data_IF_360888012430
#
_entry.id   IF_360888012430
#
_cell.length_a   1.000
_cell.length_b   1.000
_cell.length_c   1.000
_cell.angle_alpha   90.00
_cell.angle_beta   90.00
_cell.angle_gamma   90.00
#
_symmetry.space_group_name_H-M   'P 1'
#
loop_
_entity.id
_entity.type
_entity.pdbx_description
1 polymer ?
#
# COMPACT_ATOMS: atom_id res chain seq x y z
N UNK A 1 -38.63 12.45 -17.42
CA UNK A 1 -37.80 12.95 -18.13
C UNK A 1 -36.06 12.02 -18.71
N UNK A 2 -35.72 11.53 -19.64
CA UNK A 2 -34.48 10.49 -19.87
C UNK A 2 -33.85 11.62 -19.72
N UNK A 3 -32.53 11.94 -18.82
CA UNK A 3 -31.76 12.11 -18.60
C UNK A 3 -30.56 11.51 -20.03
N UNK A 4 -30.12 12.58 -20.72
CA UNK A 4 -29.52 12.06 -21.36
C UNK A 4 -28.31 11.20 -20.96
N UNK A 5 -27.77 10.51 -21.60
CA UNK A 5 -26.73 9.27 -21.13
C UNK A 5 -25.38 10.65 -20.99
N UNK A 6 -25.16 11.37 -19.95
CA UNK A 6 -23.37 11.56 -20.47
C UNK A 6 -22.76 10.18 -20.46
N UNK A 7 -22.31 9.60 -21.60
CA UNK A 7 -21.23 9.24 -21.73
C UNK A 7 -20.92 8.21 -20.46
N UNK A 8 -20.74 7.77 -19.44
CA UNK A 8 -19.87 7.01 -18.36
C UNK A 8 -18.73 7.44 -18.85
N UNK A 9 -18.03 7.52 -19.97
CA UNK A 9 -16.57 7.53 -20.25
C UNK A 9 -16.06 8.85 -19.61
N UNK A 10 -17.07 9.86 -20.13
CA UNK A 10 -16.64 11.21 -19.81
C UNK A 10 -16.79 11.36 -18.47
N UNK A 11 -17.44 10.91 -17.51
CA UNK A 11 -17.35 10.97 -16.05
C UNK A 11 -16.14 10.31 -15.67
N UNK A 12 -15.56 8.98 -16.18
CA UNK A 12 -14.48 8.24 -15.78
C UNK A 12 -13.24 8.91 -16.30
N UNK A 13 -13.21 9.66 -17.63
CA UNK A 13 -12.18 10.34 -17.74
C UNK A 13 -11.76 11.82 -16.76
N UNK A 14 -12.69 11.81 -16.61
CA UNK A 14 -12.52 13.30 -15.19
C UNK A 14 -11.95 13.05 -13.72
N UNK A 15 -12.06 12.05 -13.60
CA UNK A 15 -11.22 11.07 -12.52
C UNK A 15 -9.76 11.25 -12.44
N UNK A 16 -9.22 11.33 -11.59
CA UNK A 16 -7.73 11.70 -11.63
C UNK A 16 -6.85 10.66 -11.89
N UNK A 17 -7.37 9.65 -11.25
CA UNK A 17 -5.99 8.67 -11.14
C UNK A 17 -6.94 7.45 -11.86
N UNK A 18 -6.22 6.42 -11.82
CA UNK A 18 -6.68 4.91 -11.92
C UNK A 18 -7.19 4.21 -11.25
N UNK A 19 -6.89 4.62 -10.18
CA UNK A 19 -7.49 4.13 -9.01
C UNK A 19 -8.46 5.17 -8.05
N UNK A 20 -9.34 5.28 -8.01
CA UNK A 20 -10.55 6.34 -7.13
C UNK A 20 -11.75 5.93 -5.96
N UNK A 21 -12.17 6.42 -5.05
CA UNK A 21 -12.81 5.96 -4.45
C UNK A 21 -14.82 6.27 -5.00
N UNK A 22 -15.70 6.01 -4.63
CA UNK A 22 -16.89 6.00 -4.61
C UNK A 22 -16.99 7.33 -3.81
N UNK A 23 -16.53 8.30 -3.02
CA UNK A 23 -16.38 9.44 -3.05
C UNK A 23 -16.25 10.25 -4.29
N UNK A 24 -15.01 10.13 -4.66
CA UNK A 24 -14.50 10.82 -5.66
C UNK A 24 -15.75 10.56 -7.16
N UNK A 25 -16.57 9.76 -7.36
CA UNK A 25 -16.94 9.61 -8.16
C UNK A 25 -18.41 10.23 -7.90
N UNK A 26 -18.84 10.75 -6.35
CA UNK A 26 -20.30 11.48 -6.00
C UNK A 26 -19.92 12.59 -6.31
N UNK A 27 -18.45 13.47 -6.17
CA UNK A 27 -18.29 14.63 -6.89
C UNK A 27 -18.44 15.24 -8.04
N UNK A 28 -19.07 14.10 -8.94
CA UNK A 28 -19.42 14.46 -10.12
C UNK A 28 -20.44 13.73 -10.96
N UNK A 29 -20.86 12.98 -9.74
CA UNK A 29 -22.69 12.61 -10.42
C UNK A 29 -23.41 12.27 -9.12
N UNK A 30 -24.69 12.55 -9.13
CA UNK A 30 -25.73 12.94 -8.05
C UNK A 30 -25.74 11.27 -7.72
N UNK A 31 -25.98 10.23 -8.34
CA UNK A 31 -26.03 8.33 -7.78
C UNK A 31 -25.10 7.93 -7.92
N UNK A 32 -24.14 8.13 -7.63
CA UNK A 32 -22.29 7.44 -7.83
C UNK A 32 -22.59 5.78 -7.74
N UNK A 33 -23.22 5.22 -6.79
CA UNK A 33 -23.86 4.02 -6.34
C UNK A 33 -24.19 2.82 -7.81
N UNK A 34 -25.35 3.79 -8.74
CA UNK A 34 -26.18 2.92 -9.96
C UNK A 34 -25.01 3.81 -10.91
N UNK A 35 -23.87 4.69 -11.14
CA UNK A 35 -23.37 4.90 -11.96
C UNK A 35 -22.02 3.82 -11.81
N UNK A 36 -21.52 3.44 -10.29
CA UNK A 36 -20.60 2.76 -10.61
C UNK A 36 -21.21 1.15 -10.58
N UNK A 37 -22.38 0.43 -10.64
CA UNK A 37 -22.71 -0.52 -10.66
C UNK A 37 -22.74 -0.57 -12.27
N UNK A 38 -23.45 0.37 -12.96
CA UNK A 38 -23.43 0.48 -14.75
C UNK A 38 -21.89 0.13 -15.25
N UNK A 39 -21.38 1.13 -14.73
CA UNK A 39 -20.09 1.35 -15.19
C UNK A 39 -19.15 -0.30 -15.20
N UNK A 40 -19.68 -0.79 -13.75
CA UNK A 40 -18.85 -2.30 -13.14
C UNK A 40 -19.56 -3.40 -14.40
N UNK A 41 -20.36 -3.10 -14.44
CA UNK A 41 -21.47 -4.02 -15.92
C UNK A 41 -20.74 -4.25 -17.37
N UNK A 42 -20.65 -2.87 -17.55
CA UNK A 42 -19.91 -2.95 -18.78
C UNK A 42 -18.58 -2.64 -19.06
N UNK A 43 -17.57 -3.12 -17.64
CA UNK A 43 -16.02 -3.32 -17.72
C UNK A 43 -15.17 -1.96 -17.78
N UNK A 44 -16.09 -1.07 -17.61
CA UNK A 44 -15.17 0.48 -17.21
C UNK A 44 -14.66 0.70 -15.98
N UNK A 45 -15.27 -0.07 -15.26
CA UNK A 45 -14.47 -0.21 -13.93
C UNK A 45 -14.52 -1.35 -13.19
N UNK A 46 -13.15 -1.48 -12.25
CA UNK A 46 -13.09 -3.12 -11.46
C UNK A 46 -13.65 -2.55 -9.93
N UNK A 47 -14.10 -3.10 -9.03
CA UNK A 47 -14.11 -2.96 -7.87
C UNK A 47 -12.91 -3.62 -7.12
N UNK A 48 -12.01 -2.80 -6.68
CA UNK A 48 -11.25 -3.45 -6.01
C UNK A 48 -11.26 -4.32 -4.28
N UNK A 49 -12.02 -2.79 -3.65
CA UNK A 49 -11.81 -3.00 -2.02
C UNK A 49 -13.80 -2.21 -1.92
N UNK A 50 -13.74 -2.02 -0.37
CA UNK A 50 -14.79 -1.29 0.05
C UNK A 50 -14.74 0.10 -0.46
N UNK A 51 -15.95 0.35 -1.58
CA UNK A 51 -15.75 1.94 -1.76
C UNK A 51 -14.59 2.61 -2.67
N UNK A 52 -13.85 1.59 -3.23
CA UNK A 52 -12.48 1.89 -4.05
C UNK A 52 -12.33 0.85 -5.25
N UNK A 53 -12.22 1.86 -6.10
CA UNK A 53 -12.27 0.92 -8.12
C UNK A 53 -11.44 1.38 -8.75
N UNK A 54 -10.95 0.46 -9.33
CA UNK A 54 -10.11 0.43 -10.53
C UNK A 54 -10.55 0.97 -12.05
N UNK A 55 -10.93 2.48 -12.72
CA UNK A 55 -10.79 3.18 -14.00
C UNK A 55 -10.03 2.29 -14.92
N UNK A 56 -10.75 0.96 -15.77
CA UNK A 56 -9.86 0.65 -16.74
C UNK A 56 -9.95 1.16 -17.85
N UNK A 57 -10.46 2.80 -18.27
CA UNK A 57 -10.20 3.07 -19.28
C UNK A 57 -9.24 4.26 -19.20
N UNK A 58 -8.61 4.34 -17.84
CA UNK A 58 -8.01 5.52 -17.30
C UNK A 58 -6.58 4.16 -17.44
N UNK A 59 -6.57 3.29 -17.05
CA UNK A 59 -5.08 2.08 -17.33
C UNK A 59 -6.04 1.18 -17.62
N UNK A 60 -5.82 -0.06 -18.54
CA UNK A 60 -5.57 -0.85 -18.99
C UNK A 60 -4.84 -1.98 -18.09
N UNK A 61 -4.46 -2.02 -17.87
CA UNK A 61 -3.20 -2.45 -16.81
C UNK A 61 -3.74 -2.48 -15.18
N UNK A 62 -4.03 -3.80 -14.95
CA UNK A 62 -4.24 -3.69 -13.26
C UNK A 62 -3.13 -2.74 -12.06
N UNK A 63 -4.01 -1.97 -11.49
CA UNK A 63 -3.12 -1.85 -10.06
C UNK A 63 -2.00 -2.19 -9.18
N UNK A 64 -0.61 -1.87 -9.87
CA UNK A 64 -0.18 -3.17 -8.48
C UNK A 64 -0.35 -3.16 -7.01
N UNK A 65 -0.22 -3.97 -6.08
CA UNK A 65 -0.44 -4.25 -5.06
C UNK A 65 -0.16 -2.89 -3.95
N UNK A 66 0.70 -2.79 -4.38
CA UNK A 66 1.79 -1.46 -3.52
C UNK A 66 1.06 -0.19 -3.51
N UNK A 67 0.36 -0.17 -5.06
CA UNK A 67 -0.30 1.14 -5.33
C UNK A 67 -1.64 0.95 -4.85
N UNK A 68 -2.02 -0.20 -4.73
CA UNK A 68 -3.84 -0.72 -3.81
C UNK A 68 -3.46 -0.14 -2.55
N UNK A 69 -2.31 -0.67 -2.08
CA UNK A 69 -1.97 -0.63 -0.48
C UNK A 69 -2.09 1.05 0.00
N UNK A 70 -1.31 1.35 -0.56
CA UNK A 70 -0.56 3.20 -0.43
C UNK A 70 -2.22 3.72 -0.75
N UNK A 71 -3.11 3.47 -1.88
CA UNK A 71 -4.24 4.05 -2.08
C UNK A 71 -5.51 3.83 -0.83
N UNK A 72 -5.88 2.47 -0.58
CA UNK A 72 -6.76 2.51 -0.07
C UNK A 72 -6.77 2.88 1.57
N UNK A 73 -5.22 3.21 1.88
CA UNK A 73 -5.53 3.92 3.40
C UNK A 73 -4.24 5.06 3.62
N UNK A 74 -4.29 5.92 3.75
CA UNK A 74 -3.52 7.09 3.65
C UNK A 74 -3.72 7.93 4.66
N UNK A 75 -2.18 8.10 5.46
CA UNK A 75 -0.97 8.43 4.78
C UNK A 75 -0.26 6.52 5.07
N UNK A 76 0.00 5.99 4.41
CA UNK A 76 1.06 4.63 4.20
C UNK A 76 2.05 4.17 3.63
N UNK A 77 2.90 3.48 3.55
CA UNK A 77 3.61 3.20 2.92
C UNK A 77 3.54 1.46 3.21
N UNK A 78 4.46 0.70 1.79
CA UNK A 78 4.81 -0.42 1.86
C UNK A 78 5.85 -1.01 2.59
N UNK A 79 6.32 -2.10 3.73
CA UNK A 79 7.35 -2.26 4.66
C UNK A 79 7.58 -3.61 4.81
N UNK A 80 8.08 -4.20 5.68
CA UNK A 80 8.39 -5.68 6.09
C UNK A 80 8.85 -6.22 4.90
N UNK A 81 8.39 -7.72 4.84
CA UNK A 81 8.69 -8.59 4.24
C UNK A 81 8.45 -8.12 2.41
N UNK A 82 7.66 -7.34 2.67
CA UNK A 82 7.32 -7.08 0.82
C UNK A 82 8.27 -6.12 0.54
N UNK A 83 8.57 -5.10 1.41
CA UNK A 83 9.32 -4.41 1.00
C UNK A 83 10.87 -4.98 0.82
N UNK A 84 11.50 -5.45 1.65
CA UNK A 84 12.50 -6.29 1.63
C UNK A 84 13.10 -7.19 0.29
N UNK A 85 11.62 -7.91 -0.13
CA UNK A 85 11.59 -8.79 -1.05
C UNK A 85 11.94 -7.80 -2.50
N UNK A 86 11.35 -6.66 -2.53
CA UNK A 86 11.33 -5.54 -3.48
C UNK A 86 12.89 -5.44 -3.74
N UNK A 87 13.20 -5.28 -2.56
CA UNK A 87 15.01 -4.53 -2.59
C UNK A 87 15.65 -5.28 -2.85
N UNK A 88 15.40 -6.55 -3.13
CA UNK A 88 16.21 -8.33 -3.31
C UNK A 88 16.76 -8.45 -1.80
N UNK A 89 16.77 -8.00 -0.39
CA UNK A 89 17.02 -8.10 0.57
C UNK A 89 16.27 -9.55 0.82
N UNK A 90 15.38 -9.87 0.92
CA UNK A 90 14.52 -11.27 1.53
C UNK A 90 14.54 -11.75 -0.02
N UNK A 91 15.07 -12.94 -0.25
CA UNK A 91 14.85 -14.19 -1.18
C UNK A 91 13.54 -14.58 -1.60
N UNK A 92 12.62 -15.05 -0.58
CA UNK A 92 11.32 -15.31 -0.71
C UNK A 92 10.18 -14.42 -0.74
N UNK A 93 9.33 -14.66 -1.62
CA UNK A 93 8.38 -13.44 -2.32
C UNK A 93 7.07 -14.28 -1.18
N UNK A 94 6.96 -12.91 -0.38
CA UNK A 94 5.84 -12.71 0.80
C UNK A 94 4.48 -12.79 -0.24
N UNK A 95 3.36 -13.50 0.69
CA UNK A 95 1.92 -13.65 0.13
C UNK A 95 1.25 -12.33 0.86
N UNK A 96 1.65 -11.42 1.85
CA UNK A 96 1.54 -10.35 2.35
C UNK A 96 1.75 -9.18 2.23
N UNK A 97 1.32 -8.44 1.49
CA UNK A 97 1.89 -6.82 1.33
C UNK A 97 1.30 -6.18 2.64
N UNK A 98 3.12 -5.85 3.61
CA UNK A 98 2.21 -4.91 4.65
C UNK A 98 2.79 -3.70 4.20
N UNK A 99 1.79 -2.71 4.80
CA UNK A 99 1.55 -1.61 4.36
C UNK A 99 1.57 -0.90 5.91
N UNK A 100 2.52 -0.11 6.58
CA UNK A 100 2.33 0.71 7.24
C UNK A 100 1.82 2.09 7.40
N UNK A 101 0.77 2.55 9.07
CA UNK A 101 0.57 3.86 8.99
C UNK A 101 0.43 4.25 10.20
N UNK A 102 0.01 5.17 10.12
CA UNK A 102 -0.61 6.19 11.61
C UNK A 102 -1.52 5.54 12.09
N UNK A 103 -2.64 5.15 11.43
CA UNK A 103 -4.28 4.45 11.39
C UNK A 103 -4.64 3.53 11.62
N UNK A 104 -4.10 2.46 11.73
CA UNK A 104 -4.71 1.33 11.57
C UNK A 104 -6.13 1.11 11.50
N UNK A 105 -6.59 0.33 11.04
CA UNK A 105 -8.14 -0.20 11.30
C UNK A 105 -7.77 -1.51 12.10
N UNK A 106 -8.86 -1.61 12.62
CA UNK A 106 -9.24 -2.46 13.64
C UNK A 106 -10.17 -4.20 13.05
N UNK A 107 -9.71 -5.21 13.41
CA UNK A 107 -10.29 -6.84 12.81
C UNK A 107 -9.89 -6.72 11.51
N UNK A 108 -10.81 -7.61 10.87
CA UNK A 108 -10.79 -7.32 9.45
C UNK A 108 -10.98 -6.38 8.51
N UNK A 109 -10.96 -4.88 8.76
CA UNK A 109 -10.62 -4.06 8.30
C UNK A 109 -9.29 -3.53 8.00
N UNK A 110 -8.37 -4.46 8.40
CA UNK A 110 -7.00 -4.57 8.45
C UNK A 110 -6.12 -4.97 7.39
N UNK A 111 -7.38 -5.57 6.61
CA UNK A 111 -7.06 -6.52 5.25
C UNK A 111 -7.62 -6.29 4.15
N UNK A 112 -7.26 -6.20 2.84
CA UNK A 112 -7.65 -6.24 1.51
C UNK A 112 -7.11 -7.25 0.78
N UNK A 113 -8.08 -8.13 -0.06
CA UNK A 113 -7.84 -9.21 -0.55
C UNK A 113 -7.96 -8.70 -2.19
N UNK A 114 -6.48 -8.57 -2.81
CA UNK A 114 -6.74 -8.04 -4.42
C UNK A 114 -5.39 -8.64 -5.14
N UNK A 115 -5.52 -9.59 -5.96
CA UNK A 115 -4.86 -10.79 -7.42
C UNK A 115 -4.20 -11.45 -6.72
N UNK A 116 -4.88 -11.78 -5.47
CA UNK A 116 -4.14 -13.25 -4.56
C UNK A 116 -3.37 -13.24 -3.69
N UNK A 117 -3.24 -11.88 -3.71
CA UNK A 117 -2.10 -11.49 -2.16
C UNK A 117 -3.54 -11.06 -1.39
N UNK A 118 -2.23 -10.81 0.14
CA UNK A 118 -2.91 -10.09 0.95
C UNK A 118 -2.78 -8.87 1.69
N UNK A 119 -3.20 -7.79 1.50
CA UNK A 119 -2.76 -6.36 2.22
C UNK A 119 -3.10 -5.99 3.36
N UNK A 120 -2.10 -6.08 4.30
CA UNK A 120 -2.48 -5.78 5.66
C UNK A 120 -1.73 -4.64 5.93
N UNK A 121 -2.90 -4.10 7.29
CA UNK A 121 -2.01 -2.65 7.34
C UNK A 121 -1.86 -3.03 9.44
N UNK A 122 -0.53 -2.38 9.50
CA UNK A 122 -0.01 -2.30 10.71
C UNK A 122 0.58 -1.19 10.98
N UNK A 123 0.11 -1.15 12.52
CA UNK A 123 0.21 0.40 13.08
C UNK A 123 1.60 1.09 13.58
N UNK A 124 2.20 2.05 13.32
CA UNK A 124 3.31 2.52 13.29
C UNK A 124 3.23 3.86 14.48
N UNK A 125 3.92 3.78 15.50
CA UNK A 125 4.49 5.08 16.36
C UNK A 125 4.50 6.17 15.41
N UNK A 126 4.10 7.57 15.66
CA UNK A 126 4.45 8.92 14.81
C UNK A 126 6.22 9.01 14.54
N UNK A 127 6.65 8.86 15.93
CA UNK A 127 8.02 9.05 16.05
C UNK A 127 8.71 8.26 14.86
N UNK A 128 8.46 6.63 14.58
CA UNK A 128 9.41 6.00 13.52
C UNK A 128 8.76 5.83 12.13
N UNK A 129 7.21 6.99 12.14
CA UNK A 129 6.91 7.24 10.74
C UNK A 129 8.58 7.71 9.82
N UNK A 130 9.42 7.89 10.21
CA UNK A 130 10.49 8.49 9.18
C UNK A 130 10.34 8.59 7.72
N UNK A 131 9.82 10.25 7.52
CA UNK A 131 9.47 10.34 6.38
C UNK A 131 10.90 10.02 5.13
N UNK A 132 12.06 10.08 5.55
CA UNK A 132 13.16 10.57 4.91
C UNK A 132 14.09 8.87 4.94
N UNK A 133 13.27 7.82 5.10
CA UNK A 133 13.24 6.70 4.89
C UNK A 133 12.50 5.82 4.29
N UNK A 134 11.30 7.06 3.28
CA UNK A 134 10.28 6.53 2.69
C UNK A 134 10.23 6.96 0.96
N UNK A 135 10.75 5.94 0.26
CA UNK A 135 10.78 6.27 -0.76
C UNK A 135 9.48 7.03 -1.65
N UNK A 136 9.09 7.76 -2.58
CA UNK A 136 8.19 8.10 -3.02
C UNK A 136 8.40 7.22 -4.53
N UNK A 137 7.39 6.33 -4.87
CA UNK A 137 7.62 6.05 -6.10
C UNK A 137 6.19 6.34 -7.01
N UNK A 138 6.16 6.22 -8.43
CA UNK A 138 5.42 6.65 -9.22
C UNK A 138 4.05 6.65 -8.50
N UNK A 139 3.58 5.40 -8.07
CA UNK A 139 2.19 5.16 -7.73
C UNK A 139 1.77 5.05 -6.35
N UNK A 140 3.25 4.63 -5.80
CA UNK A 140 3.19 4.53 -3.91
C UNK A 140 4.50 5.01 -3.28
N UNK A 141 4.01 4.47 -1.80
CA UNK A 141 5.27 4.71 -0.99
C UNK A 141 5.88 3.45 -0.30
N UNK A 142 7.01 3.60 -0.53
CA UNK A 142 7.77 2.21 0.06
C UNK A 142 9.13 2.93 1.50
N UNK A 143 9.55 1.77 2.35
CA UNK A 143 10.27 1.87 3.23
C UNK A 143 11.82 1.58 2.33
N UNK A 144 12.43 2.26 2.42
CA UNK A 144 13.70 1.92 1.91
C UNK A 144 14.67 0.34 2.69
N UNK A 145 15.34 -0.21 2.28
CA UNK A 145 15.68 -1.64 3.18
C UNK A 145 15.93 -1.09 4.43
N UNK A 146 16.53 -0.82 5.33
CA UNK A 146 16.93 -0.68 5.85
C UNK A 146 15.73 -0.33 6.88
N UNK A 147 15.00 0.95 6.84
CA UNK A 147 13.58 1.14 7.40
C UNK A 147 12.89 -0.25 7.18
N UNK A 148 12.81 -1.12 6.08
CA UNK A 148 11.82 -1.90 6.12
C UNK A 148 12.12 -3.13 7.19
N UNK A 149 13.77 -3.58 7.38
CA UNK A 149 14.11 -4.38 7.99
C UNK A 149 13.82 -3.99 9.84
N UNK A 150 13.94 -2.59 9.66
CA UNK A 150 13.37 -2.12 10.90
C UNK A 150 12.20 -2.47 11.54
N UNK A 151 11.26 -1.68 10.36
CA UNK A 151 9.52 -2.19 10.60
C UNK A 151 9.49 -3.08 10.98
N UNK A 152 10.14 -4.58 10.35
CA UNK A 152 9.72 -5.78 10.09
C UNK A 152 9.90 -6.33 11.69
N UNK A 153 11.59 -6.34 12.01
CA UNK A 153 11.63 -6.96 13.79
C UNK A 153 10.57 -5.62 14.74
N UNK A 154 10.35 -4.43 14.67
CA UNK A 154 9.91 -3.47 15.20
C UNK A 154 8.38 -4.50 15.63
N UNK A 155 7.71 -4.95 14.65
CA UNK A 155 6.46 -5.25 14.18
C UNK A 155 5.72 -6.77 14.73
N UNK A 156 7.01 -7.53 14.09
CA UNK A 156 7.07 -9.04 14.71
C UNK A 156 7.72 -9.67 15.76
N UNK A 157 8.65 -8.70 16.28
CA UNK A 157 8.92 -9.07 17.20
C UNK A 157 10.63 -10.07 17.25
N UNK A 158 10.91 -10.10 16.49
CA UNK A 158 11.64 -11.21 16.06
C UNK A 158 11.90 -10.69 14.50
N UNK A 159 13.24 -11.04 13.94
CA UNK A 159 14.02 -11.30 12.61
C UNK A 159 13.37 -12.34 12.14
N UNK A 160 12.18 -11.98 11.14
CA UNK A 160 11.74 -13.83 10.38
C UNK A 160 13.36 -13.89 9.10
N UNK A 161 13.05 -15.38 8.96
CA UNK A 161 13.64 -15.58 7.60
C UNK A 161 15.15 -14.97 7.88
N UNK A 162 16.19 -15.14 8.79
CA UNK A 162 17.13 -14.49 8.92
C UNK A 162 18.09 -15.48 8.36
N UNK A 163 18.06 -16.44 7.88
CA UNK A 163 19.18 -17.36 6.91
C UNK A 163 18.93 -16.90 5.33
N UNK A 164 17.67 -16.47 5.29
CA UNK A 164 17.13 -15.56 3.61
C UNK A 164 17.78 -14.69 3.64
N UNK A 165 18.19 -14.08 4.41
CA UNK A 165 18.62 -12.34 4.35
C UNK A 165 19.89 -11.97 3.65
N UNK A 166 19.86 -11.14 2.43
CA UNK A 166 20.98 -11.12 2.00
C UNK A 166 21.27 -9.63 2.57
N UNK A 167 22.10 -9.34 4.02
CA UNK A 167 22.01 -7.84 4.92
C UNK A 167 23.80 -7.32 3.87
N UNK A 168 24.22 -7.64 3.40
CA UNK A 168 25.46 -7.44 2.61
C UNK A 168 24.91 -6.30 1.91
N UNK A 169 23.70 -6.40 1.76
CA UNK A 169 23.02 -4.57 0.39
C UNK A 169 22.99 -3.85 1.27
N UNK A 170 22.65 -3.66 2.39
CA UNK A 170 22.31 -3.15 3.50
C UNK A 170 23.72 -1.29 3.39
N UNK A 171 22.90 -0.02 3.80
CA UNK A 171 23.69 0.35 3.81
C UNK A 171 23.87 0.82 5.33
N UNK A 172 25.17 0.19 6.61
CA UNK A 172 25.13 -0.09 7.42
C UNK A 172 25.36 1.51 8.35
N UNK A 173 25.67 2.56 7.46
CA UNK A 173 25.84 3.76 8.32
C UNK A 173 24.12 4.47 8.38
N UNK A 174 23.36 4.11 7.10
CA UNK A 174 21.73 4.56 6.91
C UNK A 174 21.02 3.69 8.00
N UNK A 175 20.98 2.39 8.36
CA UNK A 175 20.91 1.61 9.60
C UNK A 175 20.82 2.02 10.92
N UNK A 176 22.14 2.04 11.12
CA UNK A 176 22.38 2.90 12.26
C UNK A 176 21.83 4.13 12.60
N UNK A 177 21.77 4.94 11.75
CA UNK A 177 20.86 6.09 12.22
C UNK A 177 19.42 5.89 12.15
N UNK A 178 19.31 5.33 11.31
CA UNK A 178 17.83 5.27 11.61
C UNK A 178 17.19 4.10 13.04
N UNK A 179 18.55 3.06 13.01
CA UNK A 179 17.72 2.30 14.24
C UNK A 179 18.15 3.40 15.29
N UNK A 180 18.43 3.96 15.56
CA UNK A 180 18.77 5.12 16.30
C UNK A 180 17.05 5.86 17.17
N UNK A 181 16.57 5.88 16.21
CA UNK A 181 14.88 5.97 16.52
C UNK A 181 14.02 4.87 16.90
N UNK A 182 14.62 3.72 17.08
CA UNK A 182 13.56 2.58 17.10
C UNK A 182 14.28 2.23 18.96
N UNK A 183 13.25 0.95 19.33
CA UNK A 183 13.67 1.28 20.68
C UNK A 183 14.52 0.16 20.92
N UNK A 184 15.33 0.08 21.94
CA UNK A 184 16.37 -0.81 22.37
C UNK A 184 16.52 -2.38 21.53
N UNK A 185 15.13 -3.18 21.77
CA UNK A 185 14.67 -4.31 21.31
C UNK A 185 14.90 -5.00 20.01
N UNK A 186 14.66 -3.57 19.20
CA UNK A 186 15.29 -3.75 17.70
C UNK A 186 16.32 -3.46 17.85
N UNK A 187 16.99 -2.46 18.20
CA UNK A 187 18.58 -2.69 17.77
C UNK A 187 19.29 -3.89 18.28
N UNK A 188 18.79 -4.47 19.14
CA UNK A 188 19.25 -5.42 19.65
C UNK A 188 19.50 -6.51 18.47
N UNK A 189 18.04 -6.78 18.18
CA UNK A 189 17.68 -8.21 17.49
C UNK A 189 18.78 -8.09 16.08
N UNK A 190 19.01 -6.51 15.58
CA UNK A 190 19.59 -6.46 14.68
C UNK A 190 21.58 -6.83 14.66
N UNK A 191 21.45 -6.86 15.70
CA UNK A 191 22.71 -6.96 16.13
C UNK A 191 23.68 -5.59 16.01
N UNK A 192 23.62 -4.62 15.72
CA UNK A 192 23.53 -3.31 16.01
C UNK A 192 24.27 -2.88 17.34
#
# INVERSE_FOLDING_TARGET
MRQNPFPAIDILRRLPAPLFTSSDAAKLIANENTFLYRASKKGHVKKIANRIYWNVLFSADPPTVEAVACFARKPSYVSCEWALNYHGILLQTPRVCTAVTLHPGIGKRNRIHYEGFVIEYSGIAEKLYLPEEILNLEYFLMATPEKALLDTVYLRKHLPFADELETGMLDKTRLVKAAARYPERVRKAISL
#
